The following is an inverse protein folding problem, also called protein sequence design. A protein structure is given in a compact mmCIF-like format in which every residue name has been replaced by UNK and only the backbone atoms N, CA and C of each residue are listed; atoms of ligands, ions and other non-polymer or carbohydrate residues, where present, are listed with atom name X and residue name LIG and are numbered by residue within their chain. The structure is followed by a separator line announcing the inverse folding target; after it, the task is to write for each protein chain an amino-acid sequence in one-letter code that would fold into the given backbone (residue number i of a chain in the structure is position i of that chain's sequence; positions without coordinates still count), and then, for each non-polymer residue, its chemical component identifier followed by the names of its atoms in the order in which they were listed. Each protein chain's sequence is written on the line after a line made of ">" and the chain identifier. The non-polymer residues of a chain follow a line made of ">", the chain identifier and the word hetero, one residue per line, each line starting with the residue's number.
data_IF_134273233593
#
_entry.id   IF_134273233593
#
_cell.length_a   1.000
_cell.length_b   1.000
_cell.length_c   1.000
_cell.angle_alpha   90.00
_cell.angle_beta   90.00
_cell.angle_gamma   90.00
#
_symmetry.space_group_name_H-M   'P 1'
#
loop_
_entity.id
_entity.type
_entity.pdbx_description
1 polymer ?
#
# COMPACT_ATOMS: atom_id res chain seq x y z
N UNK A 1 -1.25 9.98 -16.34
CA UNK A 1 -1.08 9.21 -16.04
C UNK A 1 -1.25 8.11 -14.93
N UNK A 2 -1.62 6.37 -15.11
CA UNK A 2 -1.55 5.81 -13.49
C UNK A 2 -0.23 5.48 -13.25
N UNK A 3 0.05 6.06 -12.18
CA UNK A 3 1.78 5.91 -11.35
C UNK A 3 2.00 4.19 -11.20
N UNK A 4 2.30 3.21 -11.78
CA UNK A 4 2.59 1.82 -11.27
C UNK A 4 2.20 1.51 -9.96
N UNK A 5 2.43 0.35 -9.29
CA UNK A 5 2.37 -0.02 -7.95
C UNK A 5 3.18 0.65 -7.36
N UNK A 6 2.54 0.69 -6.13
CA UNK A 6 2.94 1.90 -5.01
C UNK A 6 3.36 0.60 -3.37
N UNK A 7 5.12 0.49 -3.39
CA UNK A 7 5.39 0.36 -2.39
C UNK A 7 5.17 0.47 -0.96
N UNK A 8 4.37 0.23 -0.31
CA UNK A 8 3.35 1.03 0.94
C UNK A 8 4.38 1.36 2.43
N UNK A 9 5.14 0.01 2.05
CA UNK A 9 6.47 -0.09 3.17
C UNK A 9 7.27 1.17 2.86
N UNK A 10 7.72 1.78 1.96
CA UNK A 10 8.66 2.35 1.88
C UNK A 10 8.43 4.00 1.19
N UNK A 11 7.27 4.10 0.45
CA UNK A 11 6.89 5.44 -0.51
C UNK A 11 6.23 6.21 0.78
N UNK A 12 6.19 7.25 0.26
CA UNK A 12 6.02 8.74 1.42
C UNK A 12 4.73 8.94 1.15
N UNK A 13 3.82 9.52 2.53
CA UNK A 13 2.52 9.50 2.28
C UNK A 13 2.02 10.48 1.20
N UNK A 14 3.05 11.66 0.65
CA UNK A 14 2.53 12.26 -0.91
C UNK A 14 2.78 11.53 -1.91
N UNK A 15 3.65 10.64 -2.23
CA UNK A 15 3.15 9.46 -3.25
C UNK A 15 2.45 8.69 -3.10
N UNK A 16 2.10 8.03 -1.79
CA UNK A 16 0.48 7.14 -1.47
C UNK A 16 -0.47 7.75 -1.81
N UNK A 17 -0.58 9.20 -1.29
CA UNK A 17 -2.16 9.92 -1.79
C UNK A 17 -1.92 10.44 -2.99
N UNK A 18 -1.02 10.23 -3.96
CA UNK A 18 -1.31 11.00 -5.38
C UNK A 18 -2.01 9.25 -6.17
N UNK A 19 -0.41 7.98 -6.07
CA UNK A 19 -0.95 7.02 -6.34
C UNK A 19 -2.19 6.22 -6.39
N UNK A 20 -2.64 5.97 -4.68
CA UNK A 20 -4.10 5.45 -4.75
C UNK A 20 -4.86 6.21 -4.74
N UNK A 21 -6.03 5.40 -4.84
CA UNK A 21 -7.55 6.07 -5.13
C UNK A 21 -8.36 6.16 -3.96
N UNK A 22 -8.63 6.94 -3.41
CA UNK A 22 -9.36 7.26 -2.00
C UNK A 22 -9.10 7.28 -1.32
N UNK A 23 -7.46 7.35 -0.82
CA UNK A 23 -6.81 8.04 -0.20
C UNK A 23 -6.25 9.29 -0.56
N UNK A 24 -6.48 10.20 0.53
CA UNK A 24 -6.01 11.40 0.72
C UNK A 24 -4.99 11.86 1.87
N UNK A 25 -4.54 12.81 2.08
CA UNK A 25 -3.67 13.14 2.50
C UNK A 25 -3.23 12.82 4.47
N UNK A 26 -4.58 12.73 4.90
CA UNK A 26 -4.46 12.29 6.22
C UNK A 26 -4.68 10.51 6.29
N UNK A 27 -5.21 10.00 5.26
CA UNK A 27 -4.99 8.39 5.34
C UNK A 27 -3.63 7.75 4.87
N UNK A 28 -3.19 8.62 3.68
CA UNK A 28 -1.91 7.96 3.58
C UNK A 28 -0.73 8.39 4.94
N UNK A 29 -0.50 9.81 5.39
CA UNK A 29 -0.05 10.01 6.92
C UNK A 29 -0.12 8.37 7.82
N UNK A 30 -1.60 8.27 7.98
CA UNK A 30 -2.29 6.88 9.05
C UNK A 30 -1.41 5.62 8.62
N UNK A 31 -0.92 5.28 7.26
CA UNK A 31 -0.09 4.66 6.92
C UNK A 31 1.06 4.45 7.37
N UNK A 32 2.05 5.46 7.10
CA UNK A 32 3.21 5.91 7.72
C UNK A 32 3.25 5.68 8.61
N UNK A 33 2.37 6.42 9.29
CA UNK A 33 2.18 6.35 10.84
C UNK A 33 2.38 5.13 11.80
N UNK A 34 1.12 4.03 10.99
CA UNK A 34 1.38 2.78 11.31
C UNK A 34 2.28 1.73 11.05
N UNK A 35 3.11 1.74 10.28
CA UNK A 35 4.10 1.33 9.85
C UNK A 35 5.50 1.65 10.71
N UNK A 36 5.41 2.81 10.96
CA UNK A 36 6.35 3.14 12.07
C UNK A 36 6.48 2.78 13.35
N UNK A 37 5.18 3.25 13.67
CA UNK A 37 4.79 2.42 15.07
C UNK A 37 4.07 0.53 15.28
N UNK A 38 4.48 0.54 14.30
CA UNK A 38 3.83 -1.29 14.12
C UNK A 38 4.97 -2.10 13.38
N UNK A 39 5.66 -1.63 12.36
CA UNK A 39 6.73 -2.19 11.68
C UNK A 39 5.81 -2.51 10.39
N UNK A 40 6.75 -2.94 9.55
CA UNK A 40 6.23 -3.31 8.02
C UNK A 40 5.03 -3.69 8.08
N UNK A 41 4.24 -3.70 7.01
CA UNK A 41 3.08 -4.80 6.73
C UNK A 41 3.65 -5.76 5.98
N UNK A 42 3.06 -6.96 6.18
CA UNK A 42 3.36 -8.21 5.72
C UNK A 42 2.81 -8.93 5.09
N UNK A 43 1.49 -8.63 4.53
CA UNK A 43 -0.19 -8.81 3.79
C UNK A 43 -1.18 -7.37 3.48
N UNK A 44 -1.28 -7.24 2.09
CA UNK A 44 -2.14 -6.28 1.68
C UNK A 44 -3.06 -6.32 2.78
N UNK A 45 -3.92 -6.94 3.35
CA UNK A 45 -4.96 -6.99 4.29
C UNK A 45 -4.36 -6.22 5.89
N UNK A 46 -3.09 -6.08 5.91
CA UNK A 46 -3.11 -5.50 7.09
C UNK A 46 -3.25 -4.06 7.29
N UNK A 47 -3.30 -3.37 5.86
CA UNK A 47 -3.68 -2.07 5.64
C UNK A 47 -5.16 -1.55 6.18
N UNK A 48 -5.48 -2.73 6.44
CA UNK A 48 -7.02 -2.38 7.10
C UNK A 48 -6.94 -2.31 8.36
N UNK A 49 -5.99 -2.59 9.04
CA UNK A 49 -5.78 -2.22 10.60
C UNK A 49 -5.60 -0.63 10.50
N UNK A 50 -4.92 0.20 9.96
CA UNK A 50 -5.05 1.57 9.51
C UNK A 50 -6.31 2.30 9.16
N UNK A 51 -6.50 3.46 10.47
CA UNK A 51 -7.61 4.05 10.64
C UNK A 51 -7.78 4.84 9.18
N UNK A 52 -9.35 4.88 8.91
CA UNK A 52 -9.82 5.64 7.32
C UNK A 52 -9.60 4.46 6.61
N UNK A 53 -8.63 3.08 6.48
CA UNK A 53 -8.32 2.40 5.46
C UNK A 53 -9.67 1.31 5.96
N UNK A 54 -10.70 0.80 4.53
CA UNK A 54 -11.72 0.20 5.01
C UNK A 54 -11.55 -0.59 3.78
N UNK A 55 -12.57 -1.66 3.68
CA UNK A 55 -12.15 -2.84 2.45
C UNK A 55 -12.54 -2.45 0.99
N UNK A 56 -13.42 -1.31 1.09
CA UNK A 56 -13.79 -0.70 -0.04
C UNK A 56 -12.29 0.17 -0.75
N UNK A 57 -11.61 0.72 0.07
CA UNK A 57 -10.43 1.31 -0.98
C UNK A 57 -9.28 0.38 -0.88
N UNK A 58 -8.93 -0.39 0.10
CA UNK A 58 -8.55 -1.90 -0.15
C UNK A 58 -9.00 -2.54 -1.81
N UNK A 59 -9.87 -2.66 -1.99
CA UNK A 59 -10.24 -3.16 -3.07
C UNK A 59 -10.35 -2.72 -4.02
N UNK A 60 -10.35 -1.12 -4.34
CA UNK A 60 -10.08 -0.16 -5.08
C UNK A 60 -8.49 0.23 -5.62
N UNK A 61 -7.45 -0.54 -4.89
CA UNK A 61 -6.26 -0.57 -4.62
C UNK A 61 -5.37 -1.46 -4.80
N UNK A 62 -5.54 -2.73 -4.46
CA UNK A 62 -5.37 -4.14 -4.42
C UNK A 62 -4.13 -4.28 -5.06
N UNK A 63 -4.31 -4.00 -6.62
CA UNK A 63 -3.47 -4.44 -7.86
C UNK A 63 -2.62 -2.84 -8.15
N UNK A 64 -2.50 -2.05 -6.87
CA UNK A 64 -1.58 -0.53 -7.03
C UNK A 64 -0.49 -0.82 -5.58
N UNK A 65 -0.77 -1.94 -4.88
CA UNK A 65 -0.33 -1.72 -3.41
C UNK A 65 0.81 -3.37 -3.51
N UNK A 66 2.12 -2.82 -3.45
CA UNK A 66 3.34 -3.16 -3.04
C UNK A 66 3.62 -3.81 -1.55
N UNK A 67 4.29 -4.58 -1.06
CA UNK A 67 4.84 -4.41 0.08
C UNK A 67 6.23 -4.91 -0.05
N UNK A 68 6.66 -4.87 -1.13
CA UNK A 68 8.11 -5.30 -1.45
C UNK A 68 8.61 -4.15 -2.80
N UNK A 69 9.87 -3.95 -2.78
CA UNK A 69 10.04 -3.65 -4.37
C UNK A 69 9.91 -4.72 -5.56
N UNK A 70 9.64 -6.18 -4.85
CA UNK A 70 9.72 -7.51 -6.22
C UNK A 70 8.47 -7.60 -6.94
N UNK A 71 8.12 -7.36 -7.66
CA UNK A 71 7.11 -7.51 -8.31
C UNK A 71 7.34 -9.08 -8.41
N UNK A 72 6.58 -9.92 -7.90
CA UNK A 72 6.62 -11.52 -7.37
C UNK A 72 5.23 -11.70 -8.63
N UNK A 73 5.58 -11.52 -9.83
CA UNK A 73 4.58 -11.75 -10.49
C UNK A 73 4.67 -13.18 -10.54
N UNK A 74 3.49 -13.75 -10.30
CA UNK A 74 2.99 -14.88 -10.24
C UNK A 74 3.70 -16.13 -11.85
N UNK A 75 5.06 -16.71 -11.98
CA UNK A 75 5.91 -17.52 -12.49
C UNK A 75 6.55 -18.06 -11.59
N UNK A 76 5.45 -19.56 -11.45
CA UNK A 76 6.11 -20.60 -11.24
C UNK A 76 7.71 -20.69 -11.94
N UNK A 77 8.82 -20.02 -11.65
CA UNK A 77 9.79 -20.75 -12.32
C UNK A 77 10.90 -20.69 -11.33
N UNK A 78 10.96 -22.03 -10.36
CA UNK A 78 11.78 -22.27 -10.03
C UNK A 78 13.53 -22.85 -10.57
N UNK A 79 14.21 -21.72 -11.48
CA UNK A 79 15.68 -21.53 -11.90
C UNK A 79 16.71 -21.19 -10.63
#
# INVERSE_FOLDING_TARGET
>A
VFGGPVNVNEADADTIARELRGIGPAKARAIVTYREENGPFETVEDLLKVQGIGPKVLEDNRKDILLNDKIETDSGDPS
#
